data_IF_684428421827
#
_entry.id   IF_684428421827
#
_cell.length_a   1.000
_cell.length_b   1.000
_cell.length_c   1.000
_cell.angle_alpha   90.00
_cell.angle_beta   90.00
_cell.angle_gamma   90.00
#
_symmetry.space_group_name_H-M   'P 1'
#
loop_
_entity.id
_entity.type
_entity.pdbx_description
1 polymer ?
#
# COMPACT_ATOMS: atom_id res chain seq x y z
N UNK A 1 32.86 -64.43 -27.93
CA UNK A 1 31.77 -63.62 -28.87
C UNK A 1 30.37 -64.41 -28.49
N UNK A 2 29.65 -63.26 -27.58
CA UNK A 2 28.56 -63.06 -27.55
C UNK A 2 27.45 -61.04 -27.09
N UNK A 3 27.12 -60.95 -28.28
CA UNK A 3 26.37 -59.51 -28.36
C UNK A 3 25.08 -59.94 -27.67
N UNK A 4 24.07 -58.98 -26.91
CA UNK A 4 23.79 -57.64 -27.45
C UNK A 4 23.14 -57.15 -26.35
N UNK A 5 22.73 -55.98 -26.14
CA UNK A 5 21.67 -54.60 -26.59
C UNK A 5 20.69 -55.19 -25.05
N UNK A 6 21.18 -53.93 -24.40
CA UNK A 6 20.12 -53.59 -23.41
C UNK A 6 19.30 -52.57 -23.98
N UNK A 7 17.86 -52.54 -23.65
CA UNK A 7 16.45 -52.14 -24.64
C UNK A 7 16.15 -49.97 -23.93
N UNK A 8 16.44 -49.49 -24.17
CA UNK A 8 16.12 -48.05 -23.56
C UNK A 8 14.85 -48.26 -24.04
N UNK A 9 13.74 -48.68 -23.04
CA UNK A 9 12.21 -47.90 -22.86
C UNK A 9 11.99 -46.92 -22.37
N UNK A 10 11.68 -46.10 -23.60
CA UNK A 10 11.24 -44.69 -23.56
C UNK A 10 9.47 -45.51 -23.99
N UNK A 11 9.01 -45.17 -22.78
CA UNK A 11 7.16 -45.70 -22.23
C UNK A 11 6.94 -44.34 -22.64
N UNK A 12 6.35 -44.16 -23.88
CA UNK A 12 5.57 -43.21 -24.89
C UNK A 12 4.22 -43.34 -24.18
N UNK A 13 4.01 -43.24 -23.13
CA UNK A 13 2.22 -42.83 -22.87
C UNK A 13 1.22 -42.62 -23.67
N UNK A 14 0.95 -43.54 -24.99
CA UNK A 14 0.21 -43.28 -25.52
C UNK A 14 -1.39 -43.43 -24.61
N UNK A 15 -1.94 -42.75 -23.94
CA UNK A 15 -2.83 -42.19 -23.45
C UNK A 15 -4.11 -41.97 -24.96
N UNK A 16 -5.45 -43.03 -24.64
CA UNK A 16 -6.10 -43.22 -25.43
C UNK A 16 -6.90 -41.84 -25.75
N UNK A 17 -7.54 -41.24 -26.65
CA UNK A 17 -7.96 -40.21 -26.83
C UNK A 17 -8.90 -39.85 -26.10
N UNK A 18 -9.94 -40.87 -25.50
CA UNK A 18 -10.98 -40.74 -24.82
C UNK A 18 -10.11 -40.23 -23.25
N UNK A 19 -9.25 -40.77 -22.81
CA UNK A 19 -9.28 -40.46 -21.70
C UNK A 19 -7.91 -38.70 -21.38
N UNK A 20 -7.53 -38.93 -22.69
CA UNK A 20 -7.02 -37.12 -22.78
C UNK A 20 -8.13 -36.14 -22.86
N UNK A 21 -8.99 -36.89 -23.39
CA UNK A 21 -10.82 -35.83 -23.38
C UNK A 21 -10.56 -35.51 -21.84
N UNK A 22 -11.08 -36.92 -21.17
CA UNK A 22 -11.08 -36.97 -19.50
C UNK A 22 -10.76 -36.13 -18.62
N UNK A 23 -9.01 -36.15 -19.05
CA UNK A 23 -8.35 -35.12 -18.17
C UNK A 23 -8.43 -33.95 -18.48
N UNK A 24 -8.31 -33.40 -19.69
CA UNK A 24 -8.67 -32.49 -20.03
C UNK A 24 -9.51 -31.32 -19.88
N UNK A 25 -11.24 -32.14 -19.42
CA UNK A 25 -12.32 -31.39 -18.49
C UNK A 25 -12.20 -31.12 -17.73
N UNK A 26 -11.88 -32.70 -16.25
CA UNK A 26 -11.25 -32.23 -15.37
C UNK A 26 -10.51 -31.36 -15.17
N UNK A 27 -9.31 -31.16 -15.94
CA UNK A 27 -8.62 -29.82 -15.36
C UNK A 27 -9.53 -28.63 -16.00
N UNK A 28 -9.99 -28.46 -16.70
CA UNK A 28 -10.81 -27.14 -16.99
C UNK A 28 -11.57 -27.17 -15.89
N UNK A 29 -12.53 -27.77 -15.36
CA UNK A 29 -13.37 -28.13 -14.08
C UNK A 29 -12.81 -27.36 -12.63
N UNK A 30 -11.41 -27.92 -12.32
CA UNK A 30 -10.75 -27.63 -11.51
C UNK A 30 -10.53 -26.22 -11.08
N UNK A 31 -10.10 -25.14 -12.91
CA UNK A 31 -9.60 -24.25 -12.82
C UNK A 31 -10.93 -23.37 -12.62
N UNK A 32 -11.78 -23.43 -13.25
CA UNK A 32 -13.25 -23.20 -13.07
C UNK A 32 -13.71 -22.84 -12.06
N UNK A 33 -13.63 -23.85 -11.03
CA UNK A 33 -14.28 -24.23 -9.38
C UNK A 33 -12.85 -23.06 -8.52
N UNK A 34 -11.60 -23.15 -8.89
CA UNK A 34 -11.00 -22.15 -8.28
C UNK A 34 -11.17 -20.46 -8.70
N UNK A 35 -11.16 -20.38 -9.42
CA UNK A 35 -11.67 -19.29 -10.47
C UNK A 35 -13.29 -18.60 -9.56
N UNK A 36 -13.77 -19.35 -9.84
CA UNK A 36 -15.80 -18.74 -8.82
C UNK A 36 -15.06 -18.80 -7.44
N UNK A 37 -14.38 -19.59 -6.59
CA UNK A 37 -14.28 -19.90 -5.06
C UNK A 37 -13.48 -18.21 -5.08
N UNK A 38 -12.41 -18.43 -5.23
CA UNK A 38 -11.44 -16.96 -5.29
C UNK A 38 -11.67 -15.71 -6.16
N UNK A 39 -11.97 -15.90 -7.18
CA UNK A 39 -12.75 -14.57 -8.04
C UNK A 39 -13.11 -13.50 -7.36
N UNK A 40 -14.68 -14.37 -7.16
CA UNK A 40 -15.10 -12.52 -6.03
C UNK A 40 -14.51 -12.26 -4.77
N UNK A 41 -13.55 -12.69 -3.82
CA UNK A 41 -12.84 -11.78 -2.79
C UNK A 41 -12.10 -11.35 -3.31
N UNK A 42 -11.10 -11.53 -4.14
CA UNK A 42 -10.64 -10.47 -5.01
C UNK A 42 -10.91 -9.12 -5.52
N UNK A 43 -12.30 -9.27 -6.15
CA UNK A 43 -12.74 -8.03 -6.03
C UNK A 43 -13.75 -7.12 -4.96
N UNK A 44 -13.62 -7.68 -4.43
CA UNK A 44 -14.60 -6.80 -3.29
C UNK A 44 -12.90 -6.31 -2.25
N UNK A 45 -11.86 -6.99 -2.23
CA UNK A 45 -10.51 -6.75 -1.47
C UNK A 45 -10.09 -5.56 -2.09
N UNK A 46 -10.30 -5.64 -3.69
CA UNK A 46 -9.88 -4.24 -4.38
C UNK A 46 -11.23 -3.34 -4.50
N UNK A 47 -12.18 -3.48 -4.11
CA UNK A 47 -13.03 -2.46 -3.75
C UNK A 47 -12.97 -1.74 -2.59
N UNK A 48 -12.64 -2.44 -1.27
CA UNK A 48 -12.57 -1.86 -0.20
C UNK A 48 -10.83 -1.08 -0.13
N UNK A 49 -9.60 -1.76 -1.44
CA UNK A 49 -8.72 -0.56 -1.18
C UNK A 49 -9.13 0.58 -1.85
N UNK A 50 -9.74 0.46 -3.23
CA UNK A 50 -10.16 1.47 -3.74
C UNK A 50 -10.41 2.73 -2.83
N UNK A 51 -11.60 2.27 -2.03
CA UNK A 51 -12.64 2.57 -1.21
C UNK A 51 -11.93 3.78 0.15
N UNK A 52 -11.00 2.96 0.59
CA UNK A 52 -10.12 3.17 1.45
C UNK A 52 -9.04 4.38 1.09
N UNK A 53 -7.98 4.07 -0.31
CA UNK A 53 -7.99 5.01 -0.75
C UNK A 53 -8.30 6.32 -1.28
N UNK A 54 -9.34 6.40 -1.79
CA UNK A 54 -10.28 7.58 -1.96
C UNK A 54 -11.22 8.38 -0.54
N UNK A 55 -11.02 7.77 0.54
CA UNK A 55 -11.03 8.56 2.06
C UNK A 55 -9.65 8.87 2.53
N UNK A 56 -8.57 8.64 2.09
CA UNK A 56 -7.44 8.92 2.84
C UNK A 56 -6.39 9.44 1.85
N UNK A 57 -6.41 9.56 0.13
CA UNK A 57 -5.84 10.38 -0.42
C UNK A 57 -6.59 11.40 -0.45
N UNK A 58 -6.34 12.60 0.18
CA UNK A 58 -7.64 13.98 0.13
C UNK A 58 -6.75 14.39 -0.92
N UNK A 59 -7.26 15.65 -1.75
CA UNK A 59 -6.36 16.22 -3.15
C UNK A 59 -6.96 17.77 -1.95
N UNK A 60 -6.00 18.63 -2.47
CA UNK A 60 -5.64 19.87 -1.79
C UNK A 60 -4.67 20.76 -1.88
N UNK A 61 -4.25 22.03 -1.86
CA UNK A 61 -3.30 22.79 -1.69
C UNK A 61 -1.98 22.13 -1.09
N UNK A 62 -0.71 21.95 -1.92
CA UNK A 62 0.43 21.51 -1.05
C UNK A 62 0.44 22.14 0.18
N UNK A 63 1.14 20.99 1.02
CA UNK A 63 1.64 22.69 2.24
C UNK A 63 2.52 22.87 1.89
N UNK A 64 3.58 23.64 2.39
CA UNK A 64 4.87 24.40 2.41
C UNK A 64 5.66 23.74 2.91
N UNK A 65 6.81 23.21 2.06
CA UNK A 65 7.79 22.45 2.49
C UNK A 65 8.97 23.37 3.45
N UNK A 66 9.15 22.79 4.39
CA UNK A 66 10.52 23.29 5.28
C UNK A 66 12.05 23.07 4.68
N UNK A 67 12.93 23.77 4.53
CA UNK A 67 14.40 22.98 4.28
C UNK A 67 14.64 22.98 6.08
N UNK A 68 15.82 21.91 6.58
CA UNK A 68 16.47 21.76 7.84
C UNK A 68 16.48 23.13 8.59
N UNK A 69 17.20 24.16 7.87
CA UNK A 69 17.90 25.73 8.40
C UNK A 69 16.13 26.42 8.92
N UNK A 70 15.28 26.26 7.66
CA UNK A 70 13.80 27.12 7.71
C UNK A 70 12.90 26.63 8.84
N UNK A 71 12.84 24.89 9.19
CA UNK A 71 12.72 24.48 10.17
C UNK A 71 13.02 25.02 11.70
N UNK A 72 14.64 25.24 11.63
CA UNK A 72 15.07 25.12 12.68
C UNK A 72 14.67 26.64 13.20
N UNK A 73 14.29 27.62 12.60
CA UNK A 73 13.72 28.78 13.16
C UNK A 73 12.69 29.20 13.26
N UNK A 74 11.70 27.88 12.87
CA UNK A 74 10.09 28.01 13.56
C UNK A 74 10.31 27.57 14.76
N UNK A 75 9.12 28.87 15.30
CA UNK A 75 9.15 28.69 16.44
C UNK A 75 8.33 27.56 17.17
N UNK A 76 7.54 27.28 16.39
CA UNK A 76 6.80 25.64 16.74
C UNK A 76 7.73 24.88 16.21
N UNK A 77 7.63 23.82 16.84
CA UNK A 77 8.51 22.09 16.56
C UNK A 77 7.27 21.28 16.89
N UNK A 78 7.65 20.03 16.09
CA UNK A 78 6.75 18.80 16.20
C UNK A 78 7.77 18.00 17.52
N UNK A 79 6.77 18.18 18.20
CA UNK A 79 7.37 17.87 20.10
C UNK A 79 6.69 16.72 19.66
N UNK A 80 5.46 16.12 19.13
CA UNK A 80 4.71 14.74 19.46
C UNK A 80 5.40 14.02 18.55
N UNK A 81 6.23 12.58 18.29
CA UNK A 81 6.36 12.09 17.45
C UNK A 81 5.92 10.35 17.86
N UNK A 82 5.84 9.83 16.60
CA UNK A 82 5.07 8.38 16.71
C UNK A 82 5.66 7.99 15.31
N UNK A 83 5.84 6.44 15.59
CA UNK A 83 6.16 5.62 14.54
C UNK A 83 4.92 4.89 13.94
N UNK A 84 4.55 4.74 12.54
CA UNK A 84 3.85 4.11 11.75
C UNK A 84 4.24 3.31 10.38
N UNK A 85 4.63 1.86 10.44
CA UNK A 85 5.06 1.42 9.24
C UNK A 85 6.41 2.06 8.38
N UNK A 86 7.25 1.86 9.74
CA UNK A 86 8.49 2.31 9.43
C UNK A 86 8.75 3.96 9.34
N UNK A 87 7.83 4.55 9.29
CA UNK A 87 7.83 5.97 9.25
C UNK A 87 7.62 6.78 10.64
N UNK A 88 8.32 7.67 10.80
CA UNK A 88 8.06 8.56 12.29
C UNK A 88 7.59 9.53 11.61
N UNK A 89 6.74 10.31 12.27
CA UNK A 89 5.90 11.41 11.97
C UNK A 89 6.07 12.18 13.82
N UNK A 90 5.97 13.75 12.99
CA UNK A 90 5.92 14.29 14.39
C UNK A 90 5.41 15.33 13.64
N UNK A 91 4.15 15.98 15.16
CA UNK A 91 3.23 17.58 15.43
C UNK A 91 3.31 18.03 16.03
N UNK A 92 3.55 19.45 15.91
CA UNK A 92 3.40 20.15 17.29
C UNK A 92 2.08 20.29 17.50
N UNK A 93 1.07 20.36 17.16
CA UNK A 93 -0.49 20.29 17.73
C UNK A 93 -1.16 19.47 17.54
N UNK A 94 -2.43 18.86 17.76
CA UNK A 94 -3.42 18.21 17.66
C UNK A 94 -3.17 16.94 17.07
N UNK A 95 -4.01 15.90 16.99
CA UNK A 95 -4.12 14.12 16.96
C UNK A 95 -3.69 13.96 15.54
N UNK A 96 -3.40 12.78 15.23
CA UNK A 96 -3.32 12.20 14.16
C UNK A 96 -3.43 10.80 13.84
N UNK A 97 -4.26 10.48 12.87
CA UNK A 97 -4.68 9.09 12.52
C UNK A 97 -4.16 8.43 11.07
N UNK A 98 -3.83 7.45 11.10
CA UNK A 98 -3.69 6.79 10.02
C UNK A 98 -4.18 5.44 9.71
N UNK A 99 -3.40 5.03 8.28
CA UNK A 99 -3.78 4.06 7.74
C UNK A 99 -2.86 4.13 6.37
N UNK A 100 -2.99 2.48 6.40
CA UNK A 100 -2.04 1.86 5.30
C UNK A 100 -3.10 1.28 3.66
N UNK A 101 -2.53 2.98 2.77
CA UNK A 101 -3.16 2.12 1.46
C UNK A 101 -2.52 1.71 0.60
N UNK A 102 -3.60 0.97 0.13
CA UNK A 102 -2.13 0.24 -0.94
C UNK A 102 -2.50 1.27 -2.21
N UNK A 103 -1.18 0.55 -2.89
CA UNK A 103 -0.10 1.43 -4.25
C UNK A 103 -1.89 1.12 -5.48
N UNK A 104 -1.92 2.34 -5.84
CA UNK A 104 -3.16 2.56 -7.64
C UNK A 104 -4.73 1.93 -6.68
N UNK A 105 -4.89 1.73 -5.58
CA UNK A 105 -6.13 1.17 -4.86
C UNK A 105 -6.16 -0.28 -5.47
N UNK A 106 -5.30 -1.06 -4.98
CA UNK A 106 -4.90 -2.63 -4.95
C UNK A 106 -5.07 -3.03 -6.41
N UNK A 107 -4.91 -2.21 -7.12
CA UNK A 107 -3.31 -2.60 -8.17
C UNK A 107 -2.16 -2.86 -8.14
N UNK A 108 -1.39 -1.98 -6.98
CA UNK A 108 0.16 -2.06 -6.98
C UNK A 108 0.31 -2.93 -5.80
N UNK A 109 1.97 -3.43 -5.65
CA UNK A 109 1.92 -4.39 -4.79
C UNK A 109 2.26 -3.40 -3.55
N UNK A 110 1.93 -3.92 -2.26
CA UNK A 110 2.46 -3.45 -1.05
C UNK A 110 1.23 -2.13 -0.76
N UNK A 111 1.34 -1.38 0.53
CA UNK A 111 0.88 -0.43 1.26
C UNK A 111 2.13 1.02 1.14
N UNK A 112 1.14 1.87 1.54
CA UNK A 112 2.10 3.08 2.01
C UNK A 112 1.11 3.64 3.32
N UNK A 113 2.07 4.18 4.33
CA UNK A 113 1.07 4.87 5.16
C UNK A 113 1.00 6.46 5.15
N UNK A 114 -0.73 6.77 5.11
CA UNK A 114 -1.11 8.15 5.29
C UNK A 114 -1.85 8.52 6.53
N UNK A 115 -1.34 9.56 6.86
CA UNK A 115 -1.64 10.18 8.26
C UNK A 115 -2.15 11.45 7.99
N UNK A 116 -3.59 11.63 9.25
CA UNK A 116 -4.65 12.51 8.77
C UNK A 116 -4.05 13.36 10.28
N UNK A 117 -3.98 14.69 10.25
CA UNK A 117 -4.27 15.28 11.42
C UNK A 117 -4.93 16.44 11.43
N UNK A 118 -5.60 16.37 12.98
CA UNK A 118 -6.97 18.22 13.00
C UNK A 118 -6.05 19.26 12.61
N UNK A 119 -4.88 20.05 13.69
CA UNK A 119 -4.02 21.03 13.40
C UNK A 119 -2.83 20.82 13.86
N UNK A 120 -1.61 20.32 13.14
CA UNK A 120 -0.75 19.73 13.54
C UNK A 120 0.31 21.10 13.82
N UNK A 121 0.39 21.91 12.97
CA UNK A 121 0.99 23.06 12.60
C UNK A 121 2.23 23.43 12.15
N UNK A 122 3.16 22.53 12.47
CA UNK A 122 4.19 21.82 11.81
C UNK A 122 4.29 20.62 11.66
N UNK A 123 4.65 19.35 10.88
CA UNK A 123 5.01 18.62 10.57
C UNK A 123 6.44 17.79 10.43
N UNK A 124 6.97 16.87 10.94
CA UNK A 124 8.04 16.19 10.64
C UNK A 124 7.88 14.76 9.76
N UNK A 125 8.26 14.36 9.35
CA UNK A 125 8.62 13.08 8.62
C UNK A 125 9.80 12.50 8.35
N UNK A 126 10.32 11.31 8.82
CA UNK A 126 11.33 10.86 8.79
C UNK A 126 10.96 9.51 8.25
N UNK A 127 11.78 9.26 7.18
CA UNK A 127 11.69 8.05 6.07
C UNK A 127 13.38 7.55 6.07
N UNK A 128 13.59 6.10 5.29
CA UNK A 128 14.64 5.33 4.98
C UNK A 128 15.24 7.06 4.03
N UNK A 129 14.78 7.66 3.82
CA UNK A 129 15.23 9.06 2.44
C UNK A 129 15.54 9.89 3.18
N UNK A 130 15.16 10.16 4.58
CA UNK A 130 15.92 11.43 5.08
C UNK A 130 14.58 11.85 6.18
N UNK A 131 14.72 13.59 5.95
CA UNK A 131 14.12 14.21 7.28
C UNK A 131 13.18 15.21 6.31
N UNK A 132 12.02 15.49 6.75
CA UNK A 132 11.03 16.27 5.71
C UNK A 132 10.43 16.67 6.46
N UNK A 133 10.13 18.32 6.51
CA UNK A 133 9.25 19.26 7.14
C UNK A 133 8.26 20.18 6.34
N UNK A 134 6.93 20.32 6.71
CA UNK A 134 6.01 20.47 6.42
C UNK A 134 4.98 22.04 7.37
N UNK A 135 4.46 23.08 6.90
CA UNK A 135 3.59 24.09 7.36
C UNK A 135 2.62 23.79 6.38
N UNK A 136 1.19 23.07 7.16
CA UNK A 136 0.15 23.17 6.93
C UNK A 136 -0.61 24.85 7.02
N UNK A 137 -0.28 25.27 7.88
CA UNK A 137 -0.90 26.64 8.45
C UNK A 137 -1.10 26.65 9.93
N UNK A 138 -1.60 27.60 10.45
CA UNK A 138 -2.40 27.62 11.86
C UNK A 138 -3.62 27.48 11.40
N UNK A 139 -4.29 26.11 12.53
CA UNK A 139 -5.69 25.78 12.45
C UNK A 139 -6.41 24.88 11.44
N UNK A 140 -5.32 24.76 10.84
CA UNK A 140 -5.46 24.07 9.16
C UNK A 140 -5.47 22.03 9.31
N UNK A 141 -6.06 21.15 8.78
CA UNK A 141 -6.32 19.89 8.98
C UNK A 141 -5.43 19.75 7.88
N UNK A 142 -4.09 18.75 7.58
CA UNK A 142 -3.21 18.29 6.54
C UNK A 142 -3.40 16.83 6.79
N UNK A 143 -3.10 16.22 5.37
CA UNK A 143 -2.92 14.78 5.16
C UNK A 143 -1.29 14.51 4.69
N UNK A 144 -0.74 13.57 5.31
CA UNK A 144 0.69 13.32 4.98
C UNK A 144 0.58 12.01 4.72
N UNK A 145 1.00 11.55 3.17
CA UNK A 145 1.47 10.36 2.38
C UNK A 145 2.65 10.11 1.99
N UNK A 146 3.33 8.38 2.54
CA UNK A 146 4.90 8.66 2.36
C UNK A 146 5.10 7.71 1.39
N UNK A 147 4.44 7.71 0.01
CA UNK A 147 4.64 6.23 -1.14
C UNK A 147 5.90 6.23 -1.00
N UNK A 148 6.89 5.29 -1.27
CA UNK A 148 7.89 4.88 -1.26
C UNK A 148 8.97 5.76 -0.64
N UNK A 149 8.31 6.02 -0.03
CA UNK A 149 8.96 7.14 1.32
C UNK A 149 9.67 8.35 1.44
N UNK A 150 8.59 8.98 -0.01
CA UNK A 150 8.90 10.28 -0.13
C UNK A 150 8.08 10.91 0.03
N UNK A 151 7.55 11.80 1.13
CA UNK A 151 6.72 12.41 2.09
C UNK A 151 6.20 13.30 0.87
N UNK A 152 4.60 13.15 0.69
CA UNK A 152 3.78 14.62 0.42
C UNK A 152 2.90 15.17 1.35
N UNK A 153 2.20 16.15 1.15
CA UNK A 153 1.52 16.97 2.51
C UNK A 153 0.71 18.03 1.55
N UNK A 154 -0.38 17.31 1.91
CA UNK A 154 -2.09 18.45 1.52
C UNK A 154 -2.07 19.15 2.25
N UNK A 155 -3.22 20.35 2.66
CA UNK A 155 -3.98 20.98 3.38
C UNK A 155 -5.25 20.80 3.11
N UNK A 156 -5.73 19.20 3.63
CA UNK A 156 -6.78 18.72 3.83
C UNK A 156 -6.92 17.92 4.80
N UNK A 157 -7.81 17.15 5.61
CA UNK A 157 -8.04 16.41 6.46
C UNK A 157 -9.51 16.27 6.78
N UNK A 158 -10.12 14.42 6.72
CA UNK A 158 -11.08 14.11 7.04
C UNK A 158 -11.44 13.46 8.48
N UNK A 159 -10.48 14.14 9.15
CA UNK A 159 -10.20 13.47 10.47
C UNK A 159 -11.00 13.61 11.21
N UNK A 160 -11.97 12.49 11.82
CA UNK A 160 -12.84 11.56 12.64
C UNK A 160 -12.33 11.31 13.81
N UNK A 161 -12.80 12.34 14.93
CA UNK A 161 -12.01 11.25 16.59
C UNK A 161 -13.08 10.26 16.20
N UNK A 162 -13.04 8.86 16.19
CA UNK A 162 -12.83 7.66 16.50
C UNK A 162 -12.70 7.19 17.58
N UNK A 163 -13.52 7.24 18.72
CA UNK A 163 -13.53 6.82 20.20
C UNK A 163 -13.13 5.53 20.46
#
# INVERSE_FOLDING_TARGET
MARLSGSNGRSALYLSGRRRIVIGVMALAAVATTAAIFGPSLVVDRRKAIATAKTWTLSGPPCQALTTAAYGKQWFKATKGFEWDGVIFGRGAGHAECQDVTYGGGRGLGVYPVCQFTTPQVISVKTDKGLFYFTPGLGKGATVAAPHGLPTCVVASNFNLRD
#
